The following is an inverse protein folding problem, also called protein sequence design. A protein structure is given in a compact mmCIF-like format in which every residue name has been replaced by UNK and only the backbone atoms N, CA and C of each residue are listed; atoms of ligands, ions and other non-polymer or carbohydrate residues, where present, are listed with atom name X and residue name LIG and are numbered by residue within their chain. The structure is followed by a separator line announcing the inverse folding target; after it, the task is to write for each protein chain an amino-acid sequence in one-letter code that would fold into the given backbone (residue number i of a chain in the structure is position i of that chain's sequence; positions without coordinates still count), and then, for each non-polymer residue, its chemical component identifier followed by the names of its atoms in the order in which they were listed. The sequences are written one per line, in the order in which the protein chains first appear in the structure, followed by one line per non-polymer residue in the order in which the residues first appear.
data_IF_788332962502
#
_entry.id   IF_788332962502
#
_cell.length_a   1.000
_cell.length_b   1.000
_cell.length_c   1.000
_cell.angle_alpha   90.00
_cell.angle_beta   90.00
_cell.angle_gamma   90.00
#
_symmetry.space_group_name_H-M   'P 1'
#
loop_
_entity.id
_entity.type
_entity.pdbx_description
1 polymer ?
#
# COMPACT_ATOMS: atom_id res chain seq x y z
N UNK A 1 25.72 -36.93 -10.68
CA UNK A 1 26.29 -35.98 -11.00
C UNK A 1 25.05 -34.84 -11.43
N UNK A 2 23.87 -35.02 -12.56
CA UNK A 2 23.13 -33.94 -12.58
C UNK A 2 22.13 -33.76 -12.31
N UNK A 3 21.59 -34.29 -11.27
CA UNK A 3 20.80 -34.20 -10.35
C UNK A 3 21.38 -33.16 -9.02
N UNK A 4 22.77 -33.19 -8.65
CA UNK A 4 22.87 -32.32 -7.93
C UNK A 4 23.06 -31.04 -8.48
N UNK A 5 23.41 -30.68 -9.67
CA UNK A 5 23.80 -29.55 -10.51
C UNK A 5 21.99 -28.87 -10.56
N UNK A 6 20.72 -29.58 -10.85
CA UNK A 6 19.50 -29.55 -11.27
C UNK A 6 19.01 -28.47 -9.86
N UNK A 7 19.39 -29.58 -8.87
CA UNK A 7 19.22 -28.52 -7.42
C UNK A 7 20.04 -27.93 -7.21
N UNK A 8 21.39 -27.14 -6.89
CA UNK A 8 21.70 -26.38 -7.42
C UNK A 8 21.63 -24.65 -7.88
N UNK A 9 21.18 -25.22 -9.19
CA UNK A 9 20.37 -23.70 -10.13
C UNK A 9 19.40 -23.67 -9.44
N UNK A 10 18.32 -24.79 -9.27
CA UNK A 10 16.80 -24.30 -8.22
C UNK A 10 16.66 -23.21 -7.50
N UNK A 11 17.85 -23.95 -6.31
CA UNK A 11 18.28 -22.97 -5.10
C UNK A 11 18.42 -21.87 -5.22
N UNK A 12 19.19 -21.51 -6.80
CA UNK A 12 19.81 -20.12 -6.75
C UNK A 12 18.67 -19.17 -7.07
N UNK A 13 18.11 -19.82 -8.11
CA UNK A 13 16.98 -19.27 -8.43
C UNK A 13 16.04 -19.05 -7.88
N UNK A 14 15.69 -19.39 -7.04
CA UNK A 14 14.82 -19.43 -5.44
C UNK A 14 14.99 -18.10 -4.49
N UNK A 15 16.72 -18.37 -4.35
CA UNK A 15 17.19 -16.71 -4.00
C UNK A 15 17.31 -15.41 -4.33
N UNK A 16 17.26 -15.68 -5.49
CA UNK A 16 16.82 -14.82 -6.51
C UNK A 16 15.76 -14.09 -6.73
N UNK A 17 14.99 -14.55 -6.95
CA UNK A 17 13.24 -14.47 -6.41
C UNK A 17 12.72 -14.04 -5.20
N UNK A 18 13.66 -14.52 -4.17
CA UNK A 18 13.55 -14.14 -2.62
C UNK A 18 13.83 -12.51 -2.72
N UNK A 19 15.40 -12.37 -3.20
CA UNK A 19 15.65 -11.45 -3.22
C UNK A 19 14.61 -10.12 -4.00
N UNK A 20 14.75 -10.31 -5.18
CA UNK A 20 13.73 -9.51 -5.84
C UNK A 20 12.65 -9.06 -5.21
N UNK A 21 11.38 -10.42 -4.23
CA UNK A 21 10.18 -10.00 -3.78
C UNK A 21 10.57 -9.15 -2.42
N UNK A 22 11.85 -9.26 -2.07
CA UNK A 22 11.75 -8.13 -0.62
C UNK A 22 12.36 -6.98 -1.12
N UNK A 23 12.99 -6.69 -2.43
CA UNK A 23 13.51 -5.48 -2.63
C UNK A 23 11.99 -4.71 -2.94
N UNK A 24 11.21 -5.43 -4.09
CA UNK A 24 9.76 -5.02 -4.36
C UNK A 24 8.64 -5.08 -2.93
N UNK A 25 9.04 -5.30 -2.26
CA UNK A 25 8.02 -5.21 -0.50
C UNK A 25 8.11 -3.97 -0.06
N UNK A 26 9.98 -3.73 0.26
CA UNK A 26 10.55 -2.55 0.35
C UNK A 26 10.22 -1.23 -0.06
N UNK A 27 10.21 -1.67 -1.29
CA UNK A 27 10.01 -0.40 -2.34
C UNK A 27 8.60 0.23 -2.23
N UNK A 28 7.62 -0.78 -2.25
CA UNK A 28 5.97 -0.83 -2.07
C UNK A 28 5.76 -0.04 -0.58
N UNK A 29 6.37 -0.52 0.50
CA UNK A 29 6.73 0.30 2.20
C UNK A 29 6.74 1.55 1.58
N UNK A 30 8.26 1.91 1.22
CA UNK A 30 8.60 3.47 1.63
C UNK A 30 7.17 4.08 0.68
N UNK A 31 6.80 3.78 -0.77
CA UNK A 31 6.18 4.22 -1.31
C UNK A 31 4.58 4.74 -0.58
N UNK A 32 4.19 3.67 -0.04
CA UNK A 32 3.18 4.10 1.25
C UNK A 32 3.43 4.74 2.29
N UNK A 33 4.63 4.79 3.03
CA UNK A 33 5.42 5.70 3.92
C UNK A 33 5.28 7.28 3.56
N UNK A 34 5.95 7.27 2.39
CA UNK A 34 5.67 8.57 1.35
C UNK A 34 4.38 9.01 1.12
N UNK A 35 3.57 8.28 0.92
CA UNK A 35 2.28 8.81 0.86
C UNK A 35 1.54 9.13 2.43
N UNK A 36 1.45 8.23 2.90
CA UNK A 36 0.95 8.84 4.38
C UNK A 36 1.55 10.38 5.22
N UNK A 37 2.86 10.27 4.79
CA UNK A 37 3.47 11.84 4.94
C UNK A 37 3.13 12.96 4.47
N UNK A 38 2.28 12.74 3.57
CA UNK A 38 1.94 13.48 3.09
C UNK A 38 0.27 13.95 3.03
N UNK A 39 -0.32 13.19 3.33
CA UNK A 39 -2.23 12.78 3.48
C UNK A 39 -2.55 12.55 5.03
N UNK A 40 -1.42 11.74 5.71
CA UNK A 40 -1.81 11.43 6.83
C UNK A 40 -3.17 10.13 7.08
N UNK A 41 -3.15 9.68 5.70
CA UNK A 41 -4.03 8.32 5.60
C UNK A 41 -3.16 7.10 5.94
N UNK A 42 -3.87 6.07 6.12
CA UNK A 42 -3.27 5.17 6.26
C UNK A 42 -5.02 4.37 5.18
N UNK A 43 -4.75 3.59 4.13
CA UNK A 43 -5.51 2.66 3.64
C UNK A 43 -6.05 1.84 4.09
N UNK A 44 -7.15 1.16 3.98
CA UNK A 44 -7.58 -0.09 4.04
C UNK A 44 -7.03 -0.96 2.72
N UNK A 45 -6.26 -2.05 2.77
CA UNK A 45 -6.39 -2.56 1.77
C UNK A 45 -6.69 -4.22 1.57
N UNK A 46 -7.45 -4.64 2.74
CA UNK A 46 -8.24 -6.10 3.12
C UNK A 46 -9.18 -5.63 1.57
N UNK A 47 -10.17 -4.92 1.51
CA UNK A 47 -11.38 -4.51 0.23
C UNK A 47 -11.09 -3.64 -0.60
N UNK A 48 -10.85 -4.61 -1.77
CA UNK A 48 -10.38 -3.15 -3.05
C UNK A 48 -12.33 -2.91 -3.74
N UNK A 49 -13.11 -3.22 -3.38
CA UNK A 49 -14.46 -2.73 -3.72
C UNK A 49 -14.71 -1.36 -3.43
N UNK A 50 -14.19 -1.17 -2.16
CA UNK A 50 -14.63 0.27 -1.67
C UNK A 50 -13.26 1.33 -1.58
N UNK A 51 -13.38 2.84 -1.21
CA UNK A 51 -12.20 3.50 -0.78
C UNK A 51 -12.47 3.89 1.11
N UNK A 52 -11.59 3.16 1.60
CA UNK A 52 -11.55 3.73 3.07
C UNK A 52 -10.17 3.34 3.62
N UNK A 53 -10.45 4.31 4.75
CA UNK A 53 -9.57 3.80 5.66
C UNK A 53 -9.56 5.25 7.19
N UNK A 54 -8.38 5.27 7.46
CA UNK A 54 -8.17 5.93 8.67
C UNK A 54 -7.33 7.21 8.41
N UNK A 55 -7.76 8.67 8.79
CA UNK A 55 -7.38 10.34 8.76
C UNK A 55 -6.42 9.90 10.03
N UNK A 56 -5.41 10.07 10.12
CA UNK A 56 -4.23 10.17 11.50
C UNK A 56 -3.86 11.44 11.66
N UNK A 57 -4.34 12.05 12.98
CA UNK A 57 -4.23 13.62 13.10
C UNK A 57 -3.09 13.16 14.04
N UNK A 58 -1.90 13.23 13.83
CA UNK A 58 -0.02 13.21 14.65
C UNK A 58 -0.56 14.53 15.67
N UNK A 59 -0.57 14.75 15.82
CA UNK A 59 -0.73 16.31 16.82
C UNK A 59 -1.85 16.12 18.24
N UNK A 60 -2.90 15.67 17.69
CA UNK A 60 -4.06 15.54 18.21
C UNK A 60 -4.18 13.87 18.65
N UNK A 61 -3.36 12.85 18.00
CA UNK A 61 -3.54 11.36 18.10
C UNK A 61 -4.86 11.26 17.87
N UNK A 62 -5.98 11.90 17.18
CA UNK A 62 -6.79 11.69 16.46
C UNK A 62 -7.02 10.68 15.55
N UNK A 63 -7.73 9.54 15.27
CA UNK A 63 -7.98 8.48 14.40
C UNK A 63 -9.62 9.27 13.69
N UNK A 64 -9.91 9.20 12.70
CA UNK A 64 -10.69 9.56 11.61
C UNK A 64 -11.24 8.34 10.70
N UNK A 65 -12.22 7.73 10.99
CA UNK A 65 -13.11 6.62 9.54
C UNK A 65 -13.05 7.72 8.74
N UNK A 66 -12.73 7.20 7.46
CA UNK A 66 -13.55 7.49 6.02
C UNK A 66 -14.00 5.81 5.28
N UNK A 67 -14.90 6.62 3.93
CA UNK A 67 -15.22 5.30 3.41
C UNK A 67 -16.17 6.16 2.26
N UNK A 68 -15.47 6.18 1.07
CA UNK A 68 -16.02 6.49 0.11
C UNK A 68 -16.55 5.18 -1.21
N UNK A 69 -18.27 4.94 -1.43
CA UNK A 69 -18.18 4.22 -2.29
C UNK A 69 -17.84 4.29 -3.85
N UNK A 70 -16.91 3.63 -3.98
CA UNK A 70 -16.61 4.47 -5.74
C UNK A 70 -17.52 3.62 -7.04
N UNK A 71 -18.62 2.89 -6.56
CA UNK A 71 -19.52 2.77 -7.81
C UNK A 71 -20.45 3.85 -7.60
N UNK A 72 -20.52 4.56 -6.86
CA UNK A 72 -21.34 6.13 -6.87
C UNK A 72 -20.84 7.16 -7.09
N UNK A 73 -19.46 7.41 -7.05
CA UNK A 73 -18.56 8.71 -7.57
C UNK A 73 -17.47 8.47 -8.23
N UNK A 74 -17.37 9.25 -9.40
CA UNK A 74 -16.29 9.00 -10.18
C UNK A 74 -15.04 9.11 -9.57
N UNK A 75 -13.52 8.77 -10.02
CA UNK A 75 -12.55 9.06 -9.19
C UNK A 75 -12.10 10.50 -9.43
N UNK A 76 -12.39 11.44 -9.79
CA UNK A 76 -12.17 12.45 -9.58
C UNK A 76 -13.00 13.16 -8.47
N UNK A 77 -14.31 12.63 -8.51
CA UNK A 77 -14.51 13.33 -7.46
C UNK A 77 -14.31 12.99 -5.75
N UNK A 78 -13.82 11.06 -6.02
CA UNK A 78 -13.24 10.66 -5.55
C UNK A 78 -12.18 11.47 -4.49
N UNK A 79 -11.28 11.15 -5.34
CA UNK A 79 -9.83 12.47 -5.00
C UNK A 79 -10.02 13.83 -4.90
N UNK A 80 -10.91 14.68 -5.06
CA UNK A 80 -11.47 15.93 -4.22
C UNK A 80 -11.98 15.94 -3.00
N UNK A 81 -12.64 14.78 -2.75
CA UNK A 81 -13.53 14.60 -1.31
C UNK A 81 -12.42 14.06 -0.37
N UNK A 82 -11.65 13.22 -0.81
CA UNK A 82 -10.11 13.06 0.40
C UNK A 82 -9.41 14.07 0.28
N UNK A 83 -9.32 14.66 -0.82
CA UNK A 83 -8.42 15.75 -0.67
C UNK A 83 -8.67 16.83 0.36
N UNK A 84 -9.83 16.96 0.18
CA UNK A 84 -11.15 18.18 1.08
C UNK A 84 -10.64 17.98 2.84
N UNK A 85 -10.76 16.31 3.35
CA UNK A 85 -10.50 16.22 4.19
C UNK A 85 -9.12 15.88 5.12
N UNK A 86 -7.98 16.28 4.18
CA UNK A 86 -6.64 16.48 4.90
C UNK A 86 -6.46 17.84 4.70
N UNK A 87 -7.24 18.95 4.20
CA UNK A 87 -6.65 20.19 3.66
C UNK A 87 -7.11 20.82 5.09
N UNK A 88 -6.48 21.36 5.79
CA UNK A 88 -7.03 22.50 7.18
C UNK A 88 -7.76 22.90 6.87
#
# INVERSE_FOLDING_TARGET
MDDLEGQRVAVLEKKKMLKKQKQDEFRAQRKLSMYASVTNIIPNLDDQSRVMGYIVDRDTKAVQNFEIDAEKVTAYETCNSIWKMITP
#
